data_IF_743562234343
#
_entry.id   IF_743562234343
#
_cell.length_a   1.000
_cell.length_b   1.000
_cell.length_c   1.000
_cell.angle_alpha   90.00
_cell.angle_beta   90.00
_cell.angle_gamma   90.00
#
_symmetry.space_group_name_H-M   'P 1'
#
loop_
_entity.id
_entity.type
_entity.pdbx_description
1 polymer ?
#
# COMPACT_ATOMS: atom_id res chain seq x y z
N UNK A 1 -0.98 9.31 -3.82
CA UNK A 1 -1.54 8.78 -4.21
C UNK A 1 -1.69 7.19 -4.90
N UNK A 2 -2.80 6.54 -4.36
CA UNK A 2 -2.72 5.29 -4.88
C UNK A 2 -4.21 4.13 -5.27
N UNK A 3 -4.53 3.90 -6.48
CA UNK A 3 -5.37 3.15 -7.05
C UNK A 3 -5.10 1.51 -6.94
N UNK A 4 -5.94 0.98 -6.16
CA UNK A 4 -5.65 -0.36 -5.29
C UNK A 4 -6.89 -0.69 -6.13
N UNK A 5 -6.30 -2.89 -6.09
CA UNK A 5 -6.91 -3.53 -6.93
C UNK A 5 -6.86 -4.87 -6.13
N UNK A 6 -7.84 -5.17 -5.14
CA UNK A 6 -7.64 -6.40 -4.14
C UNK A 6 -8.98 -7.52 -4.54
N UNK A 7 -7.68 -8.68 -5.14
CA UNK A 7 -8.71 -9.73 -5.50
C UNK A 7 -7.75 -11.06 -6.02
N UNK A 8 -8.74 -11.60 -6.04
CA UNK A 8 -8.15 -13.51 -6.18
C UNK A 8 -8.03 -14.07 -7.56
N UNK A 9 -6.95 -14.52 -7.96
CA UNK A 9 -6.16 -15.12 -9.18
C UNK A 9 -5.84 -16.76 -8.77
N UNK A 10 -6.24 -17.30 -9.17
CA UNK A 10 -5.74 -19.39 -8.86
C UNK A 10 -6.29 -19.79 -7.31
N UNK A 11 -7.41 -19.15 -6.63
CA UNK A 11 -6.70 -19.15 -5.00
C UNK A 11 -5.72 -18.21 -4.33
N UNK A 12 -5.26 -17.77 -5.14
CA UNK A 12 -3.90 -16.57 -4.87
C UNK A 12 -4.37 -15.36 -4.37
N UNK A 13 -4.14 -14.52 -3.33
CA UNK A 13 -4.42 -13.08 -3.50
C UNK A 13 -3.86 -12.44 -4.04
N UNK A 14 -4.16 -10.97 -4.14
CA UNK A 14 -3.62 -9.90 -5.23
C UNK A 14 -3.99 -8.88 -4.85
N UNK A 15 -2.87 -7.65 -4.57
CA UNK A 15 -2.70 -6.57 -3.74
C UNK A 15 -2.38 -5.69 -5.16
N UNK A 16 -3.04 -5.60 -5.95
CA UNK A 16 -2.57 -4.51 -7.57
C UNK A 16 -2.27 -2.85 -7.12
N UNK A 17 -1.65 -2.10 -7.55
CA UNK A 17 -1.40 -0.47 -7.06
C UNK A 17 -1.07 -0.23 -8.16
N UNK A 18 -1.74 1.03 -8.70
CA UNK A 18 -1.47 1.97 -9.81
C UNK A 18 -0.87 3.27 -8.60
N UNK A 19 0.14 3.64 -8.44
CA UNK A 19 0.59 4.91 -7.36
C UNK A 19 1.26 5.92 -7.89
N UNK A 20 0.97 7.05 -7.64
CA UNK A 20 2.30 8.28 -8.27
C UNK A 20 2.47 8.84 -6.54
N UNK A 21 3.79 9.31 -6.14
CA UNK A 21 4.28 9.73 -5.35
C UNK A 21 4.36 11.58 -5.39
N UNK A 22 4.66 12.29 -4.62
CA UNK A 22 4.41 13.86 -5.08
C UNK A 22 5.98 14.44 -5.43
N UNK A 23 6.89 13.17 -5.30
CA UNK A 23 8.30 13.67 -6.37
C UNK A 23 7.81 13.29 -7.50
N UNK A 24 6.74 13.14 -8.71
CA UNK A 24 6.31 12.41 -9.91
C UNK A 24 6.57 11.20 -10.25
N UNK A 25 6.90 10.24 -9.29
CA UNK A 25 7.42 8.96 -10.04
C UNK A 25 6.35 8.40 -10.00
N UNK A 26 5.50 7.92 -10.85
CA UNK A 26 4.52 6.64 -11.00
C UNK A 26 5.04 5.23 -10.94
N UNK A 27 4.65 3.99 -10.19
CA UNK A 27 4.86 3.21 -10.39
C UNK A 27 3.47 2.25 -10.37
N UNK A 28 3.38 0.69 -10.99
CA UNK A 28 2.84 -0.17 -10.62
C UNK A 28 3.74 -1.30 -9.87
N UNK A 29 2.58 -1.56 -8.39
CA UNK A 29 3.36 -2.85 -7.83
C UNK A 29 2.45 -3.44 -7.55
N UNK A 30 2.26 -5.14 -7.98
CA UNK A 30 1.95 -6.07 -7.64
C UNK A 30 2.61 -6.69 -6.57
N UNK A 31 1.63 -7.34 -5.30
CA UNK A 31 1.93 -8.14 -4.37
C UNK A 31 1.11 -9.43 -4.11
N UNK A 32 1.44 -10.55 -4.25
CA UNK A 32 0.70 -11.63 -3.88
C UNK A 32 1.23 -12.40 -2.99
N UNK A 33 -0.09 -12.62 -2.26
CA UNK A 33 0.32 -13.64 -0.77
C UNK A 33 -0.75 -12.91 -0.19
N UNK A 34 -0.95 -13.55 1.06
CA UNK A 34 -2.37 -13.38 2.27
C UNK A 34 -2.21 -12.05 2.34
N UNK A 35 -3.28 -11.15 2.71
CA UNK A 35 -3.67 -10.02 2.81
C UNK A 35 -3.08 -10.13 4.32
N UNK A 36 -2.60 -8.77 5.08
CA UNK A 36 -1.65 -8.92 6.54
C UNK A 36 -0.99 -9.97 6.87
N UNK A 37 -0.66 -10.82 6.20
CA UNK A 37 0.58 -11.83 6.30
C UNK A 37 1.93 -10.65 5.97
N UNK A 38 3.05 -11.30 7.12
CA UNK A 38 4.57 -10.61 6.88
C UNK A 38 5.37 -10.82 5.62
N UNK A 39 4.97 -11.71 4.66
CA UNK A 39 5.70 -12.36 3.48
C UNK A 39 4.95 -12.47 1.88
N UNK A 40 4.98 -11.80 1.64
CA UNK A 40 4.16 -11.26 0.24
C UNK A 40 5.44 -11.50 -0.40
N UNK A 41 5.33 -12.06 -1.57
CA UNK A 41 6.42 -11.73 -3.31
C UNK A 41 5.70 -10.21 -3.59
N UNK A 42 6.22 -9.28 -4.18
CA UNK A 42 6.50 -8.46 -4.11
C UNK A 42 7.35 -7.96 -5.70
N UNK A 43 6.50 -7.65 -6.94
CA UNK A 43 7.06 -7.22 -7.84
C UNK A 43 6.64 -5.49 -7.93
N UNK A 44 7.84 -4.48 -8.57
CA UNK A 44 7.47 -3.68 -8.73
C UNK A 44 7.83 -3.34 -10.45
N UNK A 45 7.16 -1.99 -10.86
CA UNK A 45 7.49 -1.12 -12.16
C UNK A 45 7.42 0.14 -12.30
N UNK A 46 7.89 0.88 -12.93
CA UNK A 46 7.66 2.33 -12.93
C UNK A 46 7.20 2.44 -14.26
N UNK A 47 6.06 3.33 -14.12
CA UNK A 47 5.53 3.33 -15.27
C UNK A 47 5.57 5.27 -15.59
N UNK A 48 5.26 5.48 -16.64
CA UNK A 48 4.86 7.18 -17.25
C UNK A 48 3.62 7.30 -16.32
N UNK A 49 3.37 9.06 -15.45
CA UNK A 49 2.42 9.67 -15.08
C UNK A 49 1.10 9.18 -15.69
N UNK A 50 1.61 10.03 -17.69
CA UNK A 50 0.32 9.62 -18.40
C UNK A 50 -0.27 8.22 -18.81
N UNK A 51 0.17 7.12 -18.32
CA UNK A 51 0.26 6.00 -18.29
C UNK A 51 -0.98 5.13 -17.17
N UNK A 52 -1.23 6.36 -15.84
CA UNK A 52 -1.66 5.40 -14.94
C UNK A 52 -2.86 5.17 -15.15
N UNK A 53 -3.65 6.56 -15.92
CA UNK A 53 -4.90 6.47 -15.88
C UNK A 53 -5.76 4.88 -16.77
N UNK A 54 -4.86 4.44 -17.97
CA UNK A 54 -4.70 3.56 -18.83
C UNK A 54 -4.81 2.40 -18.30
N UNK A 55 -3.47 2.15 -17.38
CA UNK A 55 -3.43 1.01 -16.50
C UNK A 55 -4.68 0.49 -15.48
N UNK A 56 -5.13 2.28 -14.97
CA UNK A 56 -6.07 1.57 -13.71
C UNK A 56 -7.57 1.06 -14.45
N UNK A 57 -7.55 1.65 -15.52
CA UNK A 57 -8.65 1.31 -16.56
C UNK A 57 -8.39 0.02 -17.26
N UNK A 58 -7.60 -0.93 -17.65
CA UNK A 58 -7.33 -2.59 -17.48
C UNK A 58 -7.29 -2.62 -16.13
N UNK A 59 -7.11 -2.65 -15.10
CA UNK A 59 -7.11 -3.45 -13.91
C UNK A 59 -8.63 -3.02 -12.90
N UNK A 60 -9.39 -2.42 -13.94
CA UNK A 60 -10.85 -2.03 -13.41
C UNK A 60 -12.15 -3.58 -14.16
N UNK A 61 -10.81 -3.84 -15.16
CA UNK A 61 -11.81 -5.02 -16.31
C UNK A 61 -12.14 -6.15 -15.51
N UNK A 62 -10.97 -6.27 -14.55
CA UNK A 62 -11.02 -7.52 -13.57
C UNK A 62 -12.29 -7.69 -12.02
N UNK A 63 -12.51 -8.37 -11.72
CA UNK A 63 -13.56 -8.53 -10.90
C UNK A 63 -12.65 -8.26 -9.90
N UNK A 64 -11.81 -7.48 -9.13
CA UNK A 64 -11.27 -6.84 -8.04
C UNK A 64 -12.31 -6.11 -7.28
N UNK A 65 -12.01 -5.93 -5.88
CA UNK A 65 -12.53 -4.88 -4.87
C UNK A 65 -11.48 -3.82 -5.35
N UNK A 66 -12.04 -2.32 -5.45
CA UNK A 66 -11.11 -1.32 -6.21
C UNK A 66 -11.31 -0.60 -5.03
N UNK A 67 -10.25 0.41 -5.01
CA UNK A 67 -10.01 1.57 -3.64
C UNK A 67 -9.21 2.80 -4.32
N UNK A 68 -9.35 3.85 -4.11
CA UNK A 68 -8.33 4.85 -4.13
C UNK A 68 -7.97 5.48 -2.58
N UNK A 69 -6.68 5.81 -2.66
CA UNK A 69 -5.99 5.89 -1.15
C UNK A 69 -5.38 7.23 -1.37
N UNK A 70 -5.11 7.83 -0.38
CA UNK A 70 -4.36 8.63 -0.39
C UNK A 70 -3.46 8.50 0.97
N UNK A 71 -2.25 9.11 0.66
CA UNK A 71 -1.42 8.52 2.22
C UNK A 71 0.09 10.18 1.73
N UNK A 72 0.34 10.30 3.35
CA UNK A 72 1.66 11.08 3.66
C UNK A 72 2.47 10.33 4.35
N UNK A 73 3.27 9.99 3.38
CA UNK A 73 4.40 8.86 3.97
C UNK A 73 5.53 9.77 4.20
N UNK A 74 5.91 9.31 5.40
CA UNK A 74 7.60 10.21 5.68
C UNK A 74 8.41 8.87 5.96
N UNK A 75 9.71 8.45 5.03
CA UNK A 75 10.42 7.15 5.66
C UNK A 75 12.24 7.48 5.40
N UNK A 76 12.55 6.93 6.69
CA UNK A 76 13.31 6.90 6.95
C UNK A 76 14.14 5.43 7.12
N UNK A 77 15.59 5.25 6.52
CA UNK A 77 16.17 4.81 5.92
C UNK A 77 17.30 4.32 7.24
N UNK A 78 17.47 3.01 7.80
CA UNK A 78 18.22 2.64 8.76
C UNK A 78 19.37 1.91 8.47
N UNK A 79 19.55 1.77 6.89
CA UNK A 79 20.90 0.99 6.61
C UNK A 79 20.12 -0.39 6.50
N UNK A 80 21.12 -0.98 5.51
CA UNK A 80 20.29 -2.64 5.30
C UNK A 80 19.77 -3.30 5.07
N UNK A 81 18.87 -1.77 3.98
CA UNK A 81 17.54 -2.33 3.24
C UNK A 81 16.35 -2.29 4.36
N UNK A 82 16.26 -1.74 5.64
CA UNK A 82 15.70 -1.39 6.48
C UNK A 82 15.22 -0.18 6.40
N UNK A 83 14.01 0.09 6.03
CA UNK A 83 13.20 1.65 6.19
C UNK A 83 12.18 1.66 7.08
N UNK A 84 11.55 2.47 7.52
CA UNK A 84 10.61 2.63 8.63
C UNK A 84 9.83 4.08 7.97
N UNK A 85 8.56 3.55 7.71
CA UNK A 85 7.28 3.73 6.93
C UNK A 85 7.04 4.93 8.14
N UNK A 86 6.61 6.30 8.62
CA UNK A 86 5.53 6.68 9.27
C UNK A 86 4.63 7.79 8.50
N UNK A 87 3.26 7.26 8.51
CA UNK A 87 2.12 6.83 7.59
C UNK A 87 0.64 7.58 8.39
N UNK A 88 0.35 8.65 7.66
CA UNK A 88 -0.72 9.49 7.74
C UNK A 88 -1.83 9.33 6.56
N UNK A 89 -2.79 9.22 7.47
CA UNK A 89 -4.12 8.65 6.53
C UNK A 89 -4.93 9.45 6.94
N UNK A 90 -5.19 10.46 6.40
CA UNK A 90 -6.72 11.79 7.21
C UNK A 90 -6.18 11.81 8.59
N UNK A 91 -6.95 11.18 9.50
CA UNK A 91 -6.46 11.20 10.63
C UNK A 91 -6.28 10.07 11.66
N UNK A 92 -5.61 9.15 10.62
CA UNK A 92 -5.14 7.51 11.32
C UNK A 92 -3.41 7.84 10.85
N UNK A 93 -2.81 7.55 12.11
CA UNK A 93 -1.22 7.62 11.99
C UNK A 93 -0.68 6.12 12.45
N UNK A 94 -0.08 5.95 11.63
CA UNK A 94 1.13 4.31 12.35
C UNK A 94 1.84 4.51 11.64
N UNK A 95 3.48 3.42 11.96
CA UNK A 95 3.91 3.20 11.48
C UNK A 95 4.14 1.79 11.05
N UNK A 96 4.85 1.37 9.97
CA UNK A 96 5.39 0.14 9.39
C UNK A 96 6.86 -0.22 9.15
N UNK A 97 7.66 -0.93 9.40
CA UNK A 97 9.08 -1.44 9.18
C UNK A 97 9.07 -2.45 8.49
N UNK A 98 9.87 -2.50 7.26
CA UNK A 98 9.90 -3.21 6.18
C UNK A 98 11.52 -3.71 6.14
N UNK A 99 11.62 -5.44 5.29
CA UNK A 99 13.03 -5.22 4.85
C UNK A 99 12.89 -6.26 3.90
N UNK A 100 13.36 -6.12 2.93
CA UNK A 100 13.28 -7.40 1.71
C UNK A 100 14.70 -8.48 1.69
N UNK A 101 14.24 -9.31 2.39
CA UNK A 101 15.32 -10.39 2.81
C UNK A 101 14.53 -11.79 2.73
N UNK A 102 15.60 -12.71 2.23
CA UNK A 102 14.85 -14.20 2.26
C UNK A 102 15.46 -15.24 3.07
N UNK A 103 15.93 -13.96 4.54
CA UNK A 103 16.19 -15.11 6.10
C UNK A 103 15.08 -14.49 6.82
N UNK A 104 14.27 -14.61 6.76
CA UNK A 104 12.89 -14.22 7.55
C UNK A 104 12.26 -14.20 9.36
N UNK A 105 13.08 -15.21 10.08
CA UNK A 105 13.22 -14.70 11.42
C UNK A 105 14.26 -14.26 11.83
N UNK A 106 14.73 -14.31 11.21
CA UNK A 106 16.50 -13.62 11.63
C UNK A 106 16.17 -12.00 11.71
N UNK A 107 15.20 -11.85 10.49
CA UNK A 107 15.26 -10.16 10.31
C UNK A 107 13.98 -9.68 10.88
N UNK A 108 13.11 -10.74 11.27
CA UNK A 108 12.24 -10.35 12.08
C UNK A 108 12.53 -9.72 13.40
N UNK A 109 13.23 -10.81 14.70
CA UNK A 109 14.09 -10.37 15.35
C UNK A 109 14.68 -8.92 15.28
N UNK A 110 15.65 -8.48 14.19
CA UNK A 110 16.28 -7.30 14.18
C UNK A 110 15.27 -6.13 14.33
N UNK A 111 13.89 -6.17 13.55
CA UNK A 111 13.07 -5.31 13.23
C UNK A 111 12.28 -5.05 14.37
N UNK A 112 11.80 -6.05 15.30
CA UNK A 112 11.49 -5.79 16.58
C UNK A 112 11.82 -5.35 17.69
N UNK A 113 13.37 -5.78 17.62
CA UNK A 113 14.55 -4.80 18.41
C UNK A 113 14.56 -3.01 17.74
N UNK A 114 14.29 -2.89 16.65
CA UNK A 114 14.28 -1.51 16.32
C UNK A 114 12.91 -0.71 16.68
N UNK A 115 12.03 -1.49 16.71
CA UNK A 115 10.66 -0.84 16.92
C UNK A 115 10.81 -0.87 18.74
N UNK A 116 11.24 -1.96 19.31
CA UNK A 116 11.80 -1.25 20.79
C UNK A 116 11.92 -0.24 21.31
N UNK A 117 13.63 -0.07 20.21
CA UNK A 117 14.14 0.93 20.85
C UNK A 117 13.65 2.39 20.91
N UNK A 118 12.89 2.29 19.38
CA UNK A 118 12.15 4.05 18.82
C UNK A 118 11.18 3.59 19.62
N UNK A 119 10.76 3.18 21.03
CA UNK A 119 9.36 3.02 21.92
C UNK A 119 8.15 2.64 21.22
N UNK A 120 8.28 2.61 19.93
CA UNK A 120 6.57 2.14 18.67
C UNK A 120 6.14 0.89 19.53
N UNK A 121 4.94 0.62 19.65
CA UNK A 121 3.88 -0.30 20.51
C UNK A 121 3.64 -0.93 19.01
N UNK A 122 4.25 -2.70 18.55
CA UNK A 122 3.97 -3.45 17.89
C UNK A 122 2.63 -4.04 18.06
N UNK A 123 1.88 -3.97 16.90
CA UNK A 123 0.28 -4.31 17.12
C UNK A 123 0.73 -5.98 16.78
N UNK A 124 0.27 -6.85 17.90
CA UNK A 124 0.44 -8.44 17.67
C UNK A 124 -0.63 -9.05 17.37
N UNK A 125 -1.64 -8.48 17.82
CA UNK A 125 -2.92 -8.86 18.01
C UNK A 125 -3.47 -8.60 16.75
N UNK A 126 -4.11 -9.67 15.77
CA UNK A 126 -4.38 -9.88 14.67
C UNK A 126 -6.03 -9.37 14.76
N UNK A 127 -6.79 -9.22 15.56
CA UNK A 127 -8.36 -8.56 15.63
C UNK A 127 -8.00 -6.51 15.40
N UNK A 128 -6.77 -6.84 16.59
CA UNK A 128 -6.29 -5.21 16.34
C UNK A 128 -6.05 -4.67 14.81
N UNK A 129 -5.34 -5.26 14.71
CA UNK A 129 -4.75 -5.13 13.32
C UNK A 129 -5.68 -5.04 12.12
N UNK A 130 -6.65 -6.00 11.97
CA UNK A 130 -7.70 -5.85 11.00
C UNK A 130 -8.44 -4.66 11.31
N UNK A 131 -8.69 -4.54 12.50
CA UNK A 131 -9.43 -3.03 12.79
C UNK A 131 -9.16 -2.13 12.92
N UNK A 132 -7.89 -2.04 12.79
CA UNK A 132 -7.12 -0.75 12.03
C UNK A 132 -7.10 -0.45 10.43
N UNK A 133 -7.33 -1.99 9.93
CA UNK A 133 -7.17 -2.09 8.05
C UNK A 133 -8.34 -1.37 8.00
N UNK A 134 -9.56 -2.14 8.54
CA UNK A 134 -10.82 -1.99 7.93
C UNK A 134 -10.61 -0.34 8.65
N UNK A 135 -10.79 0.25 9.64
CA UNK A 135 -10.86 1.87 9.56
C UNK A 135 -9.85 2.58 8.48
N UNK A 136 -8.77 2.18 8.06
CA UNK A 136 -8.25 2.77 6.90
C UNK A 136 -9.33 2.97 6.04
N UNK A 137 -9.62 1.91 5.34
CA UNK A 137 -10.55 1.45 4.52
C UNK A 137 -12.00 1.95 4.72
N UNK A 138 -12.65 2.28 5.62
CA UNK A 138 -13.70 2.94 5.43
C UNK A 138 -13.50 4.52 5.96
N UNK A 139 -12.70 4.79 6.66
CA UNK A 139 -12.37 6.65 6.82
C UNK A 139 -11.47 7.15 6.14
N UNK A 140 -10.63 6.77 5.15
CA UNK A 140 -9.57 7.83 4.79
C UNK A 140 -10.01 7.05 3.04
N UNK A 141 -10.26 5.97 2.69
CA UNK A 141 -10.52 5.76 1.33
C UNK A 141 -11.72 6.02 0.56
N UNK A 142 -11.62 5.70 -0.37
CA UNK A 142 -13.06 5.58 -1.48
C UNK A 142 -13.08 4.52 -2.48
N UNK A 143 -14.68 4.08 -2.12
CA UNK A 143 -14.42 2.84 -3.62
C UNK A 143 -14.58 3.45 -4.81
N UNK A 144 -13.90 2.42 -5.90
CA UNK A 144 -13.47 3.16 -7.22
C UNK A 144 -14.15 1.96 -7.99
N UNK A 145 -15.43 2.49 -8.56
CA UNK A 145 -15.63 1.40 -9.89
C UNK A 145 -15.92 1.88 -11.35
N UNK A 146 -14.51 2.86 -11.83
CA UNK A 146 -14.29 3.23 -12.58
C UNK A 146 -15.23 3.91 -13.80
N UNK A 147 -16.22 4.38 -13.07
CA UNK A 147 -17.28 5.27 -14.09
C UNK A 147 -16.62 6.58 -14.12
N UNK A 148 -17.43 7.48 -15.18
CA UNK A 148 -16.82 8.77 -15.63
C UNK A 148 -16.55 9.79 -14.83
N UNK A 149 -17.47 9.76 -13.56
CA UNK A 149 -17.49 10.68 -12.52
C UNK A 149 -16.49 10.21 -11.70
N UNK A 150 -16.23 8.60 -11.07
CA UNK A 150 -14.40 8.48 -10.37
C UNK A 150 -13.46 8.86 -11.44
N UNK A 151 -13.46 7.84 -12.66
CA UNK A 151 -12.45 8.28 -13.27
C UNK A 151 -12.21 9.77 -13.22
N UNK A 152 -12.71 11.03 -13.33
CA UNK A 152 -13.15 12.54 -13.27
C UNK A 152 -12.36 12.99 -12.09
N UNK A 153 -13.13 12.18 -10.99
CA UNK A 153 -12.74 12.70 -9.69
C UNK A 153 -10.93 12.11 -9.54
N UNK A 154 -10.49 11.44 -9.92
CA UNK A 154 -8.88 10.44 -10.03
C UNK A 154 -8.51 11.32 -10.76
N UNK A 155 -8.47 11.66 -12.14
CA UNK A 155 -7.93 12.65 -12.98
C UNK A 155 -8.05 13.73 -12.37
N UNK A 156 -8.65 14.65 -11.47
CA UNK A 156 -8.39 16.13 -10.48
C UNK A 156 -7.63 15.34 -9.64
N UNK A 157 -7.62 14.66 -9.19
CA UNK A 157 -6.79 14.06 -7.86
C UNK A 157 -5.10 14.01 -8.30
N UNK A 158 -4.91 13.67 -9.27
CA UNK A 158 -3.58 13.27 -10.38
C UNK A 158 -2.97 14.61 -10.84
N UNK A 159 -3.75 15.60 -10.83
CA UNK A 159 -3.38 17.50 -11.26
C UNK A 159 -2.42 17.80 -10.43
N UNK A 160 -2.80 17.52 -8.90
CA UNK A 160 -1.72 17.26 -7.75
C UNK A 160 -0.36 17.26 -7.56
N UNK A 161 -0.02 15.78 -8.17
CA UNK A 161 0.85 15.16 -8.02
C UNK A 161 1.95 15.61 -9.62
#
# INVERSE_FOLDING_TARGET
LSAMFLGKINKSNFDIRVRINSDKKSEMVVKKGDFHTHDRVESSQEINKSQFIGIVKIFSLFDFKSKITERENFVFDFGDNIYLTMVKAGNIFYAEIEKMSNEKEKEKEKLLKIFSNLKLNFIKDEKVFNDLCNRLSTDTDWSFDCSEEHLKKLNNMLITY
#
